data_IF_199695918752
#
_entry.id   IF_199695918752
#
_cell.length_a   1.000
_cell.length_b   1.000
_cell.length_c   1.000
_cell.angle_alpha   90.00
_cell.angle_beta   90.00
_cell.angle_gamma   90.00
#
_symmetry.space_group_name_H-M   'P 1'
#
loop_
_entity.id
_entity.type
_entity.pdbx_description
1 polymer ?
#
# COMPACT_ATOMS: atom_id res chain seq x y z
N UNK A 1 -52.64 16.18 3.19
CA UNK A 1 -51.60 17.23 3.52
C UNK A 1 -50.36 16.31 4.12
N UNK A 2 -50.67 14.98 5.24
CA UNK A 2 -49.51 14.40 6.22
C UNK A 2 -48.64 13.59 5.43
N UNK A 3 -49.42 12.96 4.23
CA UNK A 3 -48.84 11.73 3.60
C UNK A 3 -47.94 12.07 2.40
N UNK A 4 -47.95 13.63 1.90
CA UNK A 4 -47.06 13.94 0.92
C UNK A 4 -46.38 14.68 1.55
N UNK A 5 -46.29 15.15 3.06
CA UNK A 5 -44.37 15.63 3.69
C UNK A 5 -43.63 14.44 4.23
N UNK A 6 -44.52 12.90 4.24
CA UNK A 6 -43.75 11.98 5.11
C UNK A 6 -42.79 11.67 3.37
N UNK A 7 -43.42 11.17 2.00
CA UNK A 7 -43.04 11.21 0.89
C UNK A 7 -41.71 12.13 0.23
N UNK A 8 -41.79 13.66 0.82
CA UNK A 8 -41.03 14.37 0.33
C UNK A 8 -39.82 14.12 1.46
N UNK A 9 -40.02 14.17 3.19
CA UNK A 9 -39.08 13.76 3.52
C UNK A 9 -37.82 12.24 3.40
N UNK A 10 -38.93 11.47 2.75
CA UNK A 10 -38.14 9.61 2.67
C UNK A 10 -37.53 10.33 1.15
N UNK A 11 -37.77 10.72 0.34
CA UNK A 11 -37.57 11.54 -0.91
C UNK A 11 -35.40 12.41 -0.72
N UNK A 12 -35.98 13.57 0.14
CA UNK A 12 -34.96 14.07 0.91
C UNK A 12 -34.06 12.79 1.42
N UNK A 13 -34.34 11.68 2.58
CA UNK A 13 -33.27 11.01 2.79
C UNK A 13 -32.68 10.31 1.79
N UNK A 14 -33.43 9.77 1.04
CA UNK A 14 -32.68 8.47 -0.12
C UNK A 14 -31.91 9.91 -0.76
N UNK A 15 -31.92 10.85 -0.86
CA UNK A 15 -30.56 11.68 -2.11
C UNK A 15 -30.05 12.21 -1.36
N UNK A 16 -30.02 12.48 0.25
CA UNK A 16 -28.60 12.32 1.10
C UNK A 16 -27.42 10.87 0.87
N UNK A 17 -28.20 9.74 0.92
CA UNK A 17 -27.68 8.33 1.26
C UNK A 17 -26.85 8.64 -0.52
N UNK A 18 -27.05 9.10 -1.53
CA UNK A 18 -26.09 9.08 -2.79
C UNK A 18 -24.99 10.60 -3.34
N UNK A 19 -25.28 10.69 -1.78
CA UNK A 19 -24.94 12.41 -2.66
C UNK A 19 -22.82 11.90 -2.33
N UNK A 20 -22.14 12.51 -3.57
CA UNK A 20 -20.76 12.23 -3.86
C UNK A 20 -20.45 13.18 -2.85
N UNK A 21 -19.16 12.97 -2.50
CA UNK A 21 -18.23 13.70 -1.49
C UNK A 21 -17.07 13.53 -2.04
N UNK A 22 -16.77 14.63 -2.37
CA UNK A 22 -15.22 15.35 -3.16
C UNK A 22 -13.84 15.42 -1.73
N UNK A 23 -13.22 14.75 -1.66
CA UNK A 23 -12.17 14.31 -0.54
C UNK A 23 -11.39 15.34 -1.01
N UNK A 24 -10.87 16.33 0.16
CA UNK A 24 -10.33 17.64 0.18
C UNK A 24 -9.37 17.26 1.41
N UNK A 25 -7.85 17.73 1.04
CA UNK A 25 -7.27 18.58 1.87
C UNK A 25 -7.62 20.04 2.33
N UNK A 26 -7.72 20.30 3.64
CA UNK A 26 -7.56 21.69 3.50
C UNK A 26 -6.42 22.31 4.99
N UNK A 27 -5.40 21.57 4.58
CA UNK A 27 -4.29 22.16 5.53
C UNK A 27 -3.93 23.47 5.46
N UNK A 28 -3.27 23.67 6.67
CA UNK A 28 -2.77 25.10 7.02
C UNK A 28 -0.56 25.06 6.74
N UNK A 29 -0.20 25.59 6.62
CA UNK A 29 1.29 26.05 6.75
C UNK A 29 1.53 25.93 8.65
N UNK A 30 2.47 24.84 8.34
CA UNK A 30 2.65 24.35 10.01
C UNK A 30 1.96 23.63 10.33
N UNK A 31 0.89 23.04 10.14
CA UNK A 31 0.26 21.99 10.51
C UNK A 31 1.82 20.66 10.51
N UNK A 32 0.75 19.98 11.87
CA UNK A 32 1.85 18.70 11.77
C UNK A 32 1.38 17.40 12.71
N UNK A 33 0.88 16.54 12.36
CA UNK A 33 0.65 14.90 12.73
C UNK A 33 1.34 13.80 12.69
N UNK A 34 1.23 13.20 13.42
CA UNK A 34 2.36 12.10 14.08
C UNK A 34 1.43 10.89 14.18
N UNK A 35 1.58 9.73 13.61
CA UNK A 35 1.06 8.47 13.08
C UNK A 35 2.06 7.52 13.79
N UNK A 36 0.63 6.70 14.64
CA UNK A 36 1.66 5.15 14.93
C UNK A 36 1.21 4.20 13.95
N UNK A 37 1.76 3.21 13.23
CA UNK A 37 1.61 2.04 12.60
C UNK A 37 2.45 1.22 12.92
N UNK A 38 0.96 -0.15 13.18
CA UNK A 38 1.04 -1.19 13.33
C UNK A 38 0.74 -2.08 12.28
N UNK A 39 1.65 -2.92 11.90
CA UNK A 39 1.22 -4.03 10.92
C UNK A 39 1.24 -5.47 11.71
N UNK A 40 0.79 -6.58 11.34
CA UNK A 40 0.34 -8.27 12.08
C UNK A 40 0.59 -8.80 10.51
N UNK A 41 1.71 -9.50 10.02
CA UNK A 41 1.99 -10.22 8.55
C UNK A 41 2.06 -12.04 8.95
N UNK A 42 0.81 -12.63 8.96
CA UNK A 42 0.90 -13.88 8.79
C UNK A 42 1.15 -14.33 7.40
N UNK A 43 2.06 -15.33 7.27
CA UNK A 43 2.26 -16.14 6.26
C UNK A 43 2.06 -17.87 6.61
N UNK A 44 1.14 -18.41 6.19
CA UNK A 44 1.47 -20.18 6.11
C UNK A 44 1.19 -20.66 5.29
N UNK A 45 2.10 -21.88 5.16
CA UNK A 45 1.80 -22.81 3.91
C UNK A 45 0.99 -24.35 4.51
N UNK A 46 0.10 -24.37 4.39
CA UNK A 46 -0.67 -25.20 4.69
C UNK A 46 0.13 -26.67 4.75
N UNK A 47 0.31 -26.82 3.18
CA UNK A 47 0.60 -27.84 2.68
C UNK A 47 2.21 -28.58 2.94
N UNK A 48 2.81 -27.59 4.07
CA UNK A 48 4.25 -27.76 4.54
C UNK A 48 3.97 -27.85 6.12
N UNK A 49 3.20 -27.53 6.84
CA UNK A 49 2.48 -27.31 8.12
C UNK A 49 3.24 -25.58 8.66
N UNK A 50 3.61 -24.71 8.09
CA UNK A 50 4.43 -24.22 8.56
C UNK A 50 3.28 -22.62 8.73
N UNK A 51 3.68 -21.82 9.42
CA UNK A 51 3.35 -20.20 10.03
C UNK A 51 4.68 -19.69 10.52
N UNK A 52 4.59 -18.13 10.02
CA UNK A 52 5.44 -17.45 10.34
C UNK A 52 4.81 -16.41 10.57
N UNK A 53 4.91 -15.45 11.53
CA UNK A 53 4.07 -13.96 11.86
C UNK A 53 5.22 -12.85 11.83
N UNK A 54 5.20 -12.05 11.36
CA UNK A 54 6.36 -10.69 11.20
C UNK A 54 5.09 -9.15 12.02
N UNK A 55 5.28 -9.00 12.73
CA UNK A 55 5.08 -7.70 13.26
C UNK A 55 6.25 -6.79 12.87
N UNK A 56 5.44 -5.36 12.38
CA UNK A 56 6.40 -3.88 11.88
C UNK A 56 5.33 -2.66 12.82
N UNK A 57 6.20 -2.07 13.26
CA UNK A 57 5.95 -1.09 13.63
C UNK A 57 6.55 0.18 13.53
N UNK A 58 5.97 1.43 13.58
CA UNK A 58 6.81 2.91 12.91
C UNK A 58 6.09 3.85 13.39
N UNK A 59 6.60 5.11 13.34
CA UNK A 59 5.81 6.21 13.51
C UNK A 59 6.37 7.30 12.23
N UNK A 60 5.52 7.62 11.87
CA UNK A 60 5.17 8.84 10.55
C UNK A 60 5.19 10.17 11.20
N UNK A 61 6.08 11.29 10.98
CA UNK A 61 5.37 12.36 10.81
C UNK A 61 5.20 12.94 9.99
N UNK A 62 3.71 13.94 9.84
CA UNK A 62 3.84 14.73 8.51
C UNK A 62 3.71 15.85 8.57
N UNK A 63 4.02 16.76 7.72
CA UNK A 63 4.21 18.18 7.61
C UNK A 63 4.21 19.10 6.93
N UNK A 64 3.29 19.97 6.74
CA UNK A 64 3.10 20.98 6.08
C UNK A 64 3.70 21.92 5.81
N UNK A 65 4.46 21.97 5.08
CA UNK A 65 6.12 22.99 5.02
C UNK A 65 5.44 23.80 3.99
N UNK A 66 4.45 23.99 3.58
CA UNK A 66 3.62 25.19 2.30
C UNK A 66 2.39 25.22 1.99
N UNK A 67 1.44 25.88 1.92
CA UNK A 67 0.52 25.69 1.61
C UNK A 67 0.04 27.13 0.66
N UNK A 68 -0.92 26.76 -0.81
CA UNK A 68 -1.24 27.90 -1.45
C UNK A 68 -2.43 27.40 -2.03
N UNK A 69 -2.74 28.74 -2.90
CA UNK A 69 -3.96 28.10 -3.47
C UNK A 69 -3.83 27.31 -4.67
N UNK A 70 -2.28 26.96 -5.21
CA UNK A 70 -2.03 25.72 -6.06
C UNK A 70 -1.94 24.10 -5.65
N UNK A 71 -1.26 24.08 -4.07
CA UNK A 71 -1.69 23.33 -3.31
C UNK A 71 -0.78 23.20 -2.18
N UNK A 72 -0.41 22.09 -1.93
CA UNK A 72 0.46 21.81 -0.58
C UNK A 72 2.25 21.37 -0.93
N UNK A 73 2.90 21.27 -0.27
CA UNK A 73 4.18 21.05 0.05
C UNK A 73 4.21 20.59 1.62
N UNK A 74 4.17 18.78 1.58
CA UNK A 74 3.84 17.69 2.38
C UNK A 74 5.52 17.46 2.84
N UNK A 75 6.45 17.49 3.75
CA UNK A 75 6.95 16.81 4.39
C UNK A 75 6.77 15.33 5.60
N UNK A 76 6.96 13.74 4.63
CA UNK A 76 7.14 12.57 5.48
C UNK A 76 8.02 12.43 5.97
N UNK A 77 8.31 12.35 7.28
CA UNK A 77 9.22 11.51 8.12
C UNK A 77 9.12 10.27 8.54
N UNK A 78 9.55 9.17 8.37
CA UNK A 78 8.94 7.36 9.10
C UNK A 78 10.43 7.47 10.19
N UNK A 79 10.32 7.48 11.58
CA UNK A 79 11.03 6.86 12.50
C UNK A 79 10.63 5.73 13.48
N UNK A 80 12.06 5.01 13.86
CA UNK A 80 11.33 4.13 15.10
C UNK A 80 11.21 2.83 14.20
N UNK A 81 11.42 2.27 13.20
CA UNK A 81 11.02 1.29 12.19
C UNK A 81 11.34 -0.12 13.26
N UNK A 82 10.56 -1.05 13.66
CA UNK A 82 11.02 -2.15 14.52
C UNK A 82 10.28 -3.24 13.41
N UNK A 83 11.32 -4.33 13.23
CA UNK A 83 10.80 -5.57 12.77
C UNK A 83 10.53 -6.79 13.88
N UNK A 84 9.58 -7.52 14.11
CA UNK A 84 9.67 -8.39 15.40
C UNK A 84 8.96 -9.75 14.50
N UNK A 85 9.71 -10.51 14.40
CA UNK A 85 9.52 -12.40 13.95
C UNK A 85 10.43 -13.22 14.46
N UNK A 86 10.42 -14.58 14.14
CA UNK A 86 10.96 -15.72 14.91
C UNK A 86 11.97 -15.68 14.19
N UNK A 87 12.34 -15.69 12.97
CA UNK A 87 13.76 -15.14 12.07
C UNK A 87 14.68 -14.24 12.16
N UNK A 88 15.46 -13.97 11.93
CA UNK A 88 16.76 -13.73 12.10
C UNK A 88 16.74 -12.13 11.13
N UNK A 89 16.18 -12.64 10.13
CA UNK A 89 15.79 -11.84 8.55
C UNK A 89 15.13 -10.93 9.08
N UNK A 90 13.77 -11.01 10.23
CA UNK A 90 12.69 -10.02 10.25
C UNK A 90 13.71 -8.86 11.14
N UNK A 91 14.53 -8.88 12.22
CA UNK A 91 15.24 -7.93 12.52
C UNK A 91 16.75 -7.46 11.99
N UNK A 92 16.85 -8.25 11.20
CA UNK A 92 17.88 -7.94 10.09
C UNK A 92 17.50 -6.35 8.86
N UNK A 93 16.09 -6.80 8.60
CA UNK A 93 15.62 -6.40 7.55
C UNK A 93 15.16 -5.05 8.45
N UNK A 94 14.47 -4.91 9.65
CA UNK A 94 14.35 -3.88 10.29
C UNK A 94 15.38 -2.75 10.68
N UNK A 95 16.42 -3.79 10.62
CA UNK A 95 17.91 -2.74 11.21
C UNK A 95 18.29 -1.87 9.71
N UNK A 96 18.18 -2.71 8.70
CA UNK A 96 17.92 -2.33 7.42
C UNK A 96 17.13 -0.87 7.26
N UNK A 97 16.16 -1.26 7.24
CA UNK A 97 14.66 -0.39 7.32
C UNK A 97 15.52 1.50 7.79
N UNK A 98 15.45 1.54 9.11
CA UNK A 98 16.24 2.14 10.20
C UNK A 98 17.59 2.72 9.79
N UNK A 99 18.36 1.96 8.87
CA UNK A 99 19.62 2.55 8.58
C UNK A 99 19.43 3.74 7.18
N UNK A 100 18.60 2.86 6.52
CA UNK A 100 18.58 3.41 5.31
C UNK A 100 16.77 4.69 4.93
N UNK A 101 16.10 4.17 5.48
CA UNK A 101 14.98 5.07 5.33
C UNK A 101 14.57 5.56 6.55
N UNK A 102 14.58 5.65 7.98
CA UNK A 102 14.81 6.28 8.90
C UNK A 102 14.92 7.76 8.80
N UNK A 103 14.41 8.75 9.39
CA UNK A 103 14.49 9.97 9.41
C UNK A 103 14.86 10.65 7.95
N UNK A 104 14.63 9.86 6.47
CA UNK A 104 14.98 10.39 5.39
C UNK A 104 13.29 10.90 5.34
N UNK A 105 13.63 12.35 4.85
CA UNK A 105 12.34 13.06 4.39
C UNK A 105 12.15 12.86 3.12
N UNK A 106 10.68 12.47 3.05
CA UNK A 106 9.80 12.42 1.59
C UNK A 106 8.92 13.55 1.31
N UNK A 107 9.65 14.39 0.51
CA UNK A 107 9.31 15.91 0.10
C UNK A 107 8.24 15.96 -0.75
N UNK A 108 6.66 15.81 -0.55
CA UNK A 108 5.98 15.83 -1.65
C UNK A 108 4.97 17.22 -1.78
N UNK A 109 5.02 17.24 -3.52
CA UNK A 109 4.19 18.58 -3.50
C UNK A 109 2.98 18.11 -4.17
N UNK A 110 1.45 18.67 -4.00
CA UNK A 110 0.36 18.37 -4.25
C UNK A 110 -0.61 19.01 -4.92
N UNK A 111 -1.40 19.17 -5.54
CA UNK A 111 -2.87 19.91 -6.10
C UNK A 111 -3.71 20.39 -4.18
N UNK A 112 -4.16 21.38 -5.29
CA UNK A 112 -5.12 21.89 -4.21
C UNK A 112 -5.76 21.18 -3.54
N UNK A 113 -6.50 20.08 -4.04
CA UNK A 113 -7.18 18.94 -3.49
C UNK A 113 -5.99 17.78 -2.46
N UNK A 114 -4.74 18.46 -2.44
CA UNK A 114 -3.82 17.16 -1.44
C UNK A 114 -3.70 16.22 -2.48
N UNK A 115 -3.78 16.04 -3.56
CA UNK A 115 -3.61 14.69 -4.43
C UNK A 115 -2.26 14.99 -5.17
N UNK A 116 -1.54 14.28 -4.49
CA UNK A 116 0.31 14.01 -5.09
C UNK A 116 0.43 14.12 -6.35
N UNK A 117 1.28 15.00 -7.03
CA UNK A 117 1.47 15.35 -8.05
C UNK A 117 3.47 15.17 -8.24
N UNK A 118 4.13 15.46 -7.30
CA UNK A 118 5.44 15.97 -7.29
C UNK A 118 6.02 15.25 -6.27
N UNK A 119 7.46 14.46 -6.54
CA UNK A 119 8.71 14.40 -4.69
C UNK A 119 9.62 15.43 -5.54
N UNK A 120 9.58 16.23 -4.43
CA UNK A 120 10.76 17.58 -4.35
C UNK A 120 12.27 16.85 -4.54
N UNK A 121 12.23 16.02 -3.92
CA UNK A 121 13.65 15.38 -2.83
C UNK A 121 13.82 14.03 -3.93
N UNK A 122 13.35 13.91 -5.18
CA UNK A 122 13.29 12.21 -5.59
C UNK A 122 15.06 11.65 -6.04
N UNK A 123 15.57 12.47 -5.96
CA UNK A 123 17.06 11.81 -6.27
C UNK A 123 17.73 11.15 -4.67
N UNK A 124 17.66 11.70 -3.69
CA UNK A 124 18.03 12.02 -2.51
C UNK A 124 17.09 10.46 -1.99
N UNK A 125 16.00 10.49 -2.11
CA UNK A 125 15.02 9.18 -1.96
C UNK A 125 15.56 8.06 -2.61
N UNK A 126 15.50 8.17 -3.49
CA UNK A 126 15.76 6.79 -4.64
C UNK A 126 17.32 6.51 -4.42
N UNK A 127 18.16 7.16 -3.92
CA UNK A 127 18.94 7.45 -3.53
C UNK A 127 19.73 5.96 -2.32
N UNK A 128 18.68 6.29 -1.52
CA UNK A 128 18.99 5.71 0.26
C UNK A 128 17.91 4.47 -0.35
N UNK A 129 17.07 4.67 -0.90
CA UNK A 129 16.19 3.24 -1.69
C UNK A 129 17.19 2.01 -2.26
N UNK A 130 17.86 3.08 -3.51
CA UNK A 130 18.91 1.91 -3.53
C UNK A 130 19.97 1.45 -3.24
N UNK A 131 20.49 2.26 -1.89
CA UNK A 131 21.17 1.91 -0.99
C UNK A 131 20.65 0.62 -0.31
N UNK A 132 19.63 0.52 0.01
CA UNK A 132 18.52 -0.02 0.71
C UNK A 132 18.28 -1.32 0.16
N UNK A 133 17.89 -1.31 -1.22
CA UNK A 133 18.04 -2.66 -2.24
C UNK A 133 19.28 -3.52 -2.07
N UNK A 134 20.45 -2.15 -2.25
CA UNK A 134 21.45 -2.98 -2.33
C UNK A 134 22.32 -3.82 -1.31
N UNK A 135 22.07 -3.62 -0.47
CA UNK A 135 22.40 -4.14 0.99
C UNK A 135 21.37 -5.31 1.01
N UNK A 136 19.86 -5.22 0.44
CA UNK A 136 18.94 -6.64 0.73
C UNK A 136 19.56 -7.48 -0.33
N UNK A 137 19.89 -7.10 -1.35
CA UNK A 137 20.60 -7.77 -2.39
C UNK A 137 21.78 -8.85 -1.69
N UNK A 138 22.85 -8.10 -1.06
CA UNK A 138 24.06 -8.67 -0.81
C UNK A 138 24.14 -9.40 0.39
N UNK A 139 22.75 -9.15 1.75
CA UNK A 139 22.13 -10.46 2.39
C UNK A 139 21.47 -11.42 1.83
N UNK A 140 21.20 -11.44 0.86
CA UNK A 140 20.40 -12.61 -0.06
C UNK A 140 21.46 -13.45 -0.55
N UNK A 141 22.41 -13.09 -1.40
CA UNK A 141 23.62 -13.99 -1.67
C UNK A 141 24.46 -14.16 -1.06
N UNK A 142 24.69 -13.47 0.16
CA UNK A 142 25.78 -14.29 1.51
C UNK A 142 24.93 -15.24 1.89
N UNK A 143 23.26 -15.68 2.35
CA UNK A 143 22.62 -16.52 2.56
C UNK A 143 22.74 -17.34 1.72
N UNK A 144 22.45 -17.03 0.62
CA UNK A 144 22.22 -18.06 -0.56
C UNK A 144 23.16 -18.15 -1.93
N UNK A 145 24.36 -18.03 -1.61
CA UNK A 145 25.41 -18.47 -2.67
C UNK A 145 25.04 -18.73 -3.95
N UNK A 146 24.24 -19.91 -4.11
CA UNK A 146 23.92 -20.71 -4.79
C UNK A 146 23.41 -20.00 -5.71
N UNK A 147 22.30 -19.04 -5.40
CA UNK A 147 22.14 -17.92 -6.67
C UNK A 147 22.32 -17.22 -7.95
N UNK A 148 23.82 -16.99 -7.26
CA UNK A 148 24.35 -16.43 -8.11
C UNK A 148 24.69 -17.05 -9.62
N UNK A 149 24.37 -18.03 -9.32
CA UNK A 149 24.61 -19.23 -11.13
C UNK A 149 23.13 -18.98 -11.88
N UNK A 150 22.35 -19.27 -10.74
CA UNK A 150 20.89 -18.85 -11.81
C UNK A 150 20.79 -17.32 -12.16
N UNK A 151 20.50 -16.58 -11.43
CA UNK A 151 20.35 -15.24 -11.50
C UNK A 151 22.16 -14.24 -10.56
N UNK A 152 22.42 -14.03 -12.07
CA UNK A 152 23.73 -13.12 -11.53
C UNK A 152 22.88 -11.76 -10.87
N UNK A 153 23.60 -11.32 -9.61
CA UNK A 153 23.67 -10.54 -8.26
C UNK A 153 23.24 -8.74 -9.69
N UNK A 154 24.27 -9.02 -10.38
CA UNK A 154 24.44 -7.64 -10.91
C UNK A 154 23.19 -7.73 -11.84
N UNK A 155 22.44 -8.72 -12.38
CA UNK A 155 21.17 -8.48 -12.87
C UNK A 155 20.03 -8.53 -12.30
N UNK A 156 19.50 -8.65 -10.82
CA UNK A 156 19.30 -8.38 -9.81
C UNK A 156 19.20 -6.74 -9.76
N UNK A 157 20.28 -6.44 -9.38
CA UNK A 157 20.74 -4.92 -9.10
C UNK A 157 19.92 -4.18 -10.10
N UNK A 158 20.70 -4.45 -11.35
CA UNK A 158 19.83 -3.43 -12.49
C UNK A 158 18.51 -3.68 -12.97
N UNK A 159 17.70 -5.01 -12.46
CA UNK A 159 16.22 -4.77 -12.39
C UNK A 159 15.90 -3.62 -11.73
N UNK A 160 16.12 -4.20 -10.12
CA UNK A 160 15.79 -3.49 -8.86
C UNK A 160 15.91 -1.61 -9.22
N UNK A 161 17.17 -1.17 -9.71
CA UNK A 161 17.27 -0.14 -10.11
C UNK A 161 16.83 0.54 -11.25
N UNK A 162 16.17 -0.34 -12.36
CA UNK A 162 14.65 0.18 -13.32
C UNK A 162 13.21 0.45 -13.08
N UNK A 163 13.45 -0.29 -11.53
CA UNK A 163 11.49 -0.42 -10.98
C UNK A 163 11.73 1.33 -10.28
N UNK A 164 13.20 1.94 -9.75
CA UNK A 164 13.50 2.82 -8.57
C UNK A 164 13.05 4.52 -9.66
N UNK A 165 11.70 4.33 -10.66
CA UNK A 165 11.34 5.60 -11.38
C UNK A 165 10.87 6.73 -10.58
N UNK A 166 10.66 7.87 -10.72
CA UNK A 166 10.18 8.98 -10.27
C UNK A 166 8.91 8.62 -10.43
N UNK A 167 7.97 8.33 -11.55
CA UNK A 167 6.57 7.70 -11.94
C UNK A 167 6.12 6.73 -10.71
N UNK A 168 7.23 5.76 -10.53
CA UNK A 168 6.83 4.96 -9.38
C UNK A 168 6.69 5.09 -7.80
N UNK A 169 7.58 5.95 -7.70
CA UNK A 169 7.37 6.93 -6.44
C UNK A 169 6.06 7.52 -6.26
N UNK A 170 6.21 8.78 -7.15
CA UNK A 170 4.68 9.36 -6.77
C UNK A 170 3.27 8.28 -7.05
N UNK A 171 3.24 7.61 -7.80
CA UNK A 171 2.13 6.33 -7.95
C UNK A 171 1.89 5.73 -6.34
N UNK A 172 3.40 5.08 -5.47
CA UNK A 172 3.39 4.97 -4.27
C UNK A 172 2.96 5.73 -3.13
N UNK A 173 3.00 7.12 -3.53
CA UNK A 173 3.29 7.98 -2.66
C UNK A 173 1.41 8.57 -2.73
N UNK A 174 0.83 8.14 -3.86
CA UNK A 174 -0.17 9.07 -4.53
C UNK A 174 -1.29 7.63 -3.65
N UNK A 175 -0.83 6.27 -3.52
CA UNK A 175 -1.67 5.30 -2.80
C UNK A 175 -1.59 4.91 -1.50
N UNK A 176 -0.95 6.16 -0.49
CA UNK A 176 -0.19 5.50 0.33
C UNK A 176 -1.50 5.62 0.90
N UNK A 177 -2.01 5.56 2.51
CA UNK A 177 -3.18 5.65 3.19
C UNK A 177 -3.23 7.47 3.59
N UNK A 178 -2.43 7.73 4.33
CA UNK A 178 -2.77 9.24 4.02
C UNK A 178 -2.81 10.10 2.45
N UNK A 179 -2.71 9.86 1.28
CA UNK A 179 -3.09 10.47 0.18
C UNK A 179 -3.96 9.93 -0.83
N UNK A 180 -4.77 8.64 -0.08
CA UNK A 180 -5.68 7.73 -1.70
C UNK A 180 -6.41 8.65 -2.03
N UNK A 181 -6.93 8.72 -0.84
CA UNK A 181 -8.06 9.31 -1.20
C UNK A 181 -8.61 10.92 -1.62
N UNK A 182 -7.24 11.48 -1.85
CA UNK A 182 -7.67 12.91 -2.25
C UNK A 182 -7.77 13.06 -3.55
N UNK A 183 -8.23 14.36 -3.76
CA UNK A 183 -9.04 14.61 -5.02
C UNK A 183 -9.83 13.54 -5.42
N UNK A 184 -10.35 12.61 -5.04
CA UNK A 184 -11.08 11.52 -5.31
C UNK A 184 -12.61 11.89 -4.85
N UNK A 185 -14.05 11.79 -5.52
CA UNK A 185 -15.23 11.85 -5.28
C UNK A 185 -15.74 10.44 -5.02
N UNK A 186 -16.08 10.40 -3.91
CA UNK A 186 -16.53 8.86 -3.77
C UNK A 186 -18.33 8.88 -3.04
N UNK A 187 -19.07 7.78 -3.58
CA UNK A 187 -20.32 7.65 -2.45
C UNK A 187 -20.37 6.23 -2.33
N UNK A 188 -21.13 5.34 -1.09
CA UNK A 188 -21.57 4.13 -0.98
C UNK A 188 -22.23 3.65 -2.61
N UNK A 189 -21.65 2.55 -2.26
CA UNK A 189 -21.63 1.58 -3.65
C UNK A 189 -20.40 1.66 -4.63
N UNK A 190 -20.17 2.81 -4.82
CA UNK A 190 -18.82 2.96 -5.66
C UNK A 190 -17.69 2.17 -5.82
N UNK A 191 -17.34 1.16 -7.31
CA UNK A 191 -16.52 0.72 -7.48
C UNK A 191 -15.31 0.82 -8.19
N UNK A 192 -13.84 0.43 -7.57
CA UNK A 192 -12.80 0.77 -7.86
C UNK A 192 -12.19 -0.28 -8.80
N UNK A 193 -12.06 -0.41 -9.44
CA UNK A 193 -10.70 -1.65 -10.24
C UNK A 193 -9.53 -1.19 -9.67
N UNK A 194 -8.69 -2.04 -8.89
CA UNK A 194 -6.85 -1.51 -8.27
C UNK A 194 -6.18 -2.88 -9.02
N UNK A 195 -5.00 -2.73 -9.82
CA UNK A 195 -4.11 -3.48 -10.11
C UNK A 195 -3.24 -2.89 -9.59
N UNK A 196 -2.69 -3.51 -8.82
CA UNK A 196 -1.18 -3.29 -7.35
C UNK A 196 -0.10 -4.33 -8.03
N UNK A 197 1.30 -3.76 -8.37
CA UNK A 197 1.84 -4.78 -9.25
C UNK A 197 1.64 -6.27 -9.66
N UNK A 198 0.95 -6.05 -10.49
CA UNK A 198 -0.01 -7.05 -11.18
C UNK A 198 -1.09 -7.62 -10.85
N UNK A 199 -1.35 -7.32 -9.12
CA UNK A 199 -2.78 -8.31 -8.48
C UNK A 199 -4.08 -7.28 -8.90
N UNK A 200 -4.89 -8.00 -9.92
CA UNK A 200 -5.89 -6.98 -9.85
C UNK A 200 -7.12 -7.61 -8.69
N UNK A 201 -7.69 -6.43 -7.97
CA UNK A 201 -8.39 -6.38 -7.50
C UNK A 201 -9.72 -5.17 -7.34
N UNK A 202 -11.01 -5.73 -6.86
CA UNK A 202 -12.02 -4.39 -7.14
C UNK A 202 -11.96 -3.82 -5.63
N UNK A 203 -12.51 -2.57 -5.36
CA UNK A 203 -12.79 -2.48 -4.10
C UNK A 203 -14.24 -1.28 -4.19
N UNK A 204 -15.12 -2.12 -2.96
CA UNK A 204 -16.70 -1.46 -3.25
C UNK A 204 -16.73 -0.50 -1.95
N UNK A 205 -16.84 1.05 -1.91
CA UNK A 205 -16.88 1.56 -1.14
C UNK A 205 -18.56 1.75 -0.21
N UNK A 206 -18.02 1.57 0.72
CA UNK A 206 -19.44 2.61 1.63
C UNK A 206 -18.91 3.68 2.45
N UNK A 207 -19.58 4.55 2.09
CA UNK A 207 -18.82 6.51 2.43
C UNK A 207 -20.24 6.99 3.70
N UNK A 208 -19.68 7.09 5.09
CA UNK A 208 -20.26 7.87 5.97
C UNK A 208 -20.16 8.87 6.56
N UNK A 209 -21.07 9.62 6.51
CA UNK A 209 -20.67 11.39 6.71
C UNK A 209 -20.78 11.18 7.98
N UNK A 210 -20.60 11.60 8.84
CA UNK A 210 -20.46 11.87 10.58
C UNK A 210 -20.45 13.84 10.61
N UNK A 211 -20.71 14.72 11.64
CA UNK A 211 -20.90 15.70 11.69
C UNK A 211 -19.43 16.51 11.57
N UNK A 212 -18.40 15.73 12.30
CA UNK A 212 -16.99 16.27 12.22
C UNK A 212 -15.75 15.20 11.09
N UNK A 213 -16.13 14.06 10.43
CA UNK A 213 -15.60 13.22 9.84
C UNK A 213 -16.51 12.20 9.15
N UNK A 214 -15.88 11.94 7.96
CA UNK A 214 -15.86 11.20 6.75
C UNK A 214 -15.73 9.65 7.66
N UNK A 215 -16.24 8.93 7.26
CA UNK A 215 -15.98 7.09 7.38
C UNK A 215 -15.78 6.37 5.86
N UNK A 216 -14.54 6.33 5.83
CA UNK A 216 -14.59 5.28 4.30
C UNK A 216 -14.60 3.94 4.15
N UNK A 217 -15.01 2.74 4.30
CA UNK A 217 -15.00 1.70 4.43
C UNK A 217 -14.86 1.08 2.30
N UNK A 218 -13.73 0.46 2.51
CA UNK A 218 -13.78 -0.55 1.48
C UNK A 218 -13.27 -2.11 1.60
N UNK A 219 -14.65 -2.65 0.53
CA UNK A 219 -14.41 -3.99 0.96
C UNK A 219 -14.01 -4.50 -0.72
N UNK A 220 -12.57 -5.32 -0.53
CA UNK A 220 -11.30 -5.90 -0.86
C UNK A 220 -11.67 -7.16 -2.06
N UNK A 221 -11.80 -7.40 -3.25
CA UNK A 221 -12.58 -8.16 -3.53
C UNK A 221 -11.39 -8.66 -4.84
N UNK A 222 -10.35 -9.97 -4.69
CA UNK A 222 -9.70 -10.21 -6.48
C UNK A 222 -9.89 -11.51 -6.77
N UNK A 223 -10.22 -11.73 -7.80
CA UNK A 223 -9.88 -13.48 -8.31
C UNK A 223 -9.42 -13.45 -9.25
N UNK A 224 -8.00 -13.49 -9.29
CA UNK A 224 -7.30 -14.05 -10.53
C UNK A 224 -7.39 -15.15 -11.48
N UNK A 225 -7.79 -15.41 -12.46
CA UNK A 225 -7.88 -16.80 -13.29
C UNK A 225 -6.66 -17.45 -13.08
N UNK A 226 -6.76 -18.10 -13.56
CA UNK A 226 -4.91 -19.08 -13.81
C UNK A 226 -4.21 -18.40 -14.75
N UNK A 227 -4.84 -18.16 -15.88
CA UNK A 227 -3.76 -16.87 -17.13
C UNK A 227 -3.28 -15.96 -16.49
N UNK A 228 -4.36 -15.28 -15.28
CA UNK A 228 -3.69 -13.57 -15.34
C UNK A 228 -2.61 -14.50 -13.83
N UNK A 229 -3.03 -15.16 -13.33
CA UNK A 229 -1.79 -15.89 -12.04
C UNK A 229 0.15 -16.24 -12.73
N UNK A 230 -0.93 -17.14 -14.47
CA UNK A 230 0.47 -17.22 -14.91
C UNK A 230 1.50 -16.02 -15.22
N UNK A 231 0.53 -15.24 -15.93
CA UNK A 231 1.13 -14.06 -16.42
C UNK A 231 1.67 -13.11 -15.52
N UNK A 232 1.17 -13.13 -14.12
CA UNK A 232 1.57 -12.31 -13.23
C UNK A 232 2.82 -12.94 -12.57
N UNK A 233 3.07 -14.42 -12.45
CA UNK A 233 4.48 -15.05 -11.98
C UNK A 233 5.77 -14.68 -13.16
N UNK A 234 5.17 -14.79 -14.50
CA UNK A 234 6.21 -14.55 -16.13
C UNK A 234 6.68 -13.20 -15.81
N UNK A 235 5.57 -12.47 -15.71
CA UNK A 235 6.05 -10.87 -15.53
C UNK A 235 7.07 -10.40 -13.88
N UNK A 236 6.90 -11.26 -12.90
CA UNK A 236 7.78 -11.06 -12.03
C UNK A 236 8.91 -11.64 -12.09
N UNK A 237 9.11 -12.84 -12.64
CA UNK A 237 10.27 -13.21 -12.98
C UNK A 237 11.14 -12.24 -13.93
N UNK A 238 10.66 -12.08 -14.83
CA UNK A 238 11.30 -11.22 -15.69
C UNK A 238 11.79 -9.66 -15.37
N UNK A 239 10.95 -9.35 -14.43
CA UNK A 239 11.35 -8.08 -13.58
C UNK A 239 12.37 -8.11 -12.66
N UNK A 240 12.95 -9.23 -12.07
CA UNK A 240 13.81 -9.61 -11.42
C UNK A 240 15.07 -10.01 -12.07
N UNK A 241 14.81 -10.29 -13.52
CA UNK A 241 16.45 -10.72 -14.81
C UNK A 241 15.84 -11.92 -15.00
N UNK A 242 14.93 -13.06 -14.54
CA UNK A 242 15.42 -14.65 -14.80
C UNK A 242 15.18 -14.38 -16.46
N UNK A 243 16.17 -15.71 -16.63
CA UNK A 243 15.75 -15.75 -17.97
C UNK A 243 14.61 -16.76 -18.42
N UNK A 244 14.95 -16.96 -19.83
CA UNK A 244 13.88 -17.59 -20.94
C UNK A 244 14.26 -19.26 -20.37
N UNK A 245 15.30 -19.38 -19.78
CA UNK A 245 15.15 -21.09 -19.67
C UNK A 245 14.57 -21.12 -18.10
N UNK A 246 14.18 -20.00 -17.23
CA UNK A 246 13.59 -19.92 -15.36
C UNK A 246 12.09 -19.83 -16.24
N UNK A 247 11.84 -18.95 -16.93
CA UNK A 247 10.70 -18.55 -17.63
C UNK A 247 9.90 -20.48 -18.43
N UNK A 248 10.64 -20.92 -19.27
CA UNK A 248 10.22 -22.42 -19.86
C UNK A 248 10.12 -23.43 -19.01
N UNK A 249 10.77 -23.43 -17.69
CA UNK A 249 11.04 -24.26 -16.24
C UNK A 249 9.22 -23.97 -15.61
N UNK A 250 8.84 -22.91 -15.32
CA UNK A 250 7.52 -22.42 -14.73
C UNK A 250 6.51 -22.88 -15.77
N UNK A 251 6.60 -22.75 -17.00
CA UNK A 251 5.52 -22.73 -18.06
C UNK A 251 5.24 -24.36 -18.44
N UNK A 252 6.33 -25.49 -18.77
CA UNK A 252 6.29 -26.71 -18.07
C UNK A 252 5.89 -27.30 -16.92
N UNK A 253 6.18 -27.16 -16.01
CA UNK A 253 5.28 -27.27 -14.46
C UNK A 253 3.99 -26.79 -14.69
N UNK A 254 3.16 -25.87 -15.30
CA UNK A 254 2.49 -25.20 -14.89
C UNK A 254 1.46 -26.16 -15.01
N UNK A 255 1.18 -26.74 -15.84
CA UNK A 255 -0.17 -28.21 -15.18
C UNK A 255 -0.30 -28.61 -14.25
N UNK A 256 1.40 -28.92 -13.96
CA UNK A 256 1.24 -29.60 -12.47
C UNK A 256 0.59 -28.72 -10.89
N UNK A 257 1.30 -27.46 -11.34
CA UNK A 257 0.57 -26.51 -10.13
C UNK A 257 -0.51 -26.26 -10.10
N UNK A 258 -1.50 -26.78 -11.65
CA UNK A 258 -3.03 -26.53 -11.66
C UNK A 258 -3.60 -27.40 -10.93
N UNK A 259 -3.13 -28.64 -11.07
CA UNK A 259 -3.69 -30.09 -10.25
C UNK A 259 -3.48 -29.66 -8.47
N UNK A 260 -2.08 -29.10 -8.21
CA UNK A 260 -2.06 -28.79 -6.90
C UNK A 260 -2.99 -27.71 -6.35
N UNK A 261 -3.56 -26.94 -7.51
CA UNK A 261 -4.46 -25.45 -6.87
C UNK A 261 -3.46 -24.48 -6.34
N UNK A 262 -2.24 -24.67 -7.08
CA UNK A 262 -1.39 -23.59 -7.39
C UNK A 262 -1.68 -22.08 -7.91
N UNK A 263 -2.32 -22.82 -9.19
CA UNK A 263 -2.69 -21.45 -9.77
C UNK A 263 -3.70 -20.73 -9.55
N UNK A 264 -4.11 -20.68 -8.72
CA UNK A 264 -4.98 -19.35 -7.68
C UNK A 264 -4.79 -18.52 -7.28
N UNK A 265 -5.12 -17.09 -7.12
CA UNK A 265 -5.01 -16.01 -6.41
C UNK A 265 -6.20 -14.97 -6.39
N UNK A 266 -6.54 -15.66 -5.03
CA UNK A 266 -7.93 -15.10 -4.17
C UNK A 266 -7.67 -13.87 -3.16
N UNK A 267 -8.07 -12.44 -2.64
CA UNK A 267 -7.47 -11.49 -2.19
C UNK A 267 -8.84 -11.40 -2.05
N UNK A 268 -9.09 -10.99 -0.44
CA UNK A 268 -10.39 -10.68 0.19
C UNK A 268 -10.39 -9.83 1.42
N UNK A 269 -10.72 -8.99 1.69
CA UNK A 269 -10.45 -8.17 2.97
C UNK A 269 -11.26 -6.54 3.24
N UNK A 270 -10.45 -6.03 4.31
CA UNK A 270 -11.42 -4.61 4.00
C UNK A 270 -10.01 -3.35 4.76
N UNK A 271 -10.87 -2.43 4.21
CA UNK A 271 -10.14 -1.31 4.75
C UNK A 271 -11.41 -0.32 5.64
N UNK A 272 -10.52 0.53 6.41
CA UNK A 272 -11.37 1.74 6.81
C UNK A 272 -10.58 2.79 7.06
N UNK A 273 -11.33 4.47 6.43
CA UNK A 273 -10.46 5.12 6.96
C UNK A 273 -11.28 6.58 7.65
N UNK A 274 -10.71 6.67 8.44
CA UNK A 274 -11.74 7.70 9.65
C UNK A 274 -10.99 9.19 9.09
N UNK A 275 -11.64 10.40 8.47
CA UNK A 275 -10.97 11.53 7.78
C UNK A 275 -11.85 12.74 8.38
N UNK A 276 -11.26 13.36 9.29
CA UNK A 276 -11.42 14.63 10.00
C UNK A 276 -12.18 15.68 8.49
N UNK A 277 -13.05 16.77 8.65
CA UNK A 277 -13.29 17.38 7.40
C UNK A 277 -12.21 18.64 6.95
N UNK A 278 -11.20 18.56 8.02
CA UNK A 278 -9.83 19.39 7.60
C UNK A 278 -8.93 18.16 6.54
N UNK A 279 -9.35 16.90 6.57
CA UNK A 279 -8.84 16.28 5.33
C UNK A 279 -7.39 15.28 6.33
N UNK A 280 -7.09 15.91 8.04
CA UNK A 280 -6.65 14.99 8.35
C UNK A 280 -6.98 13.47 8.88
N UNK A 281 -6.55 12.03 8.33
CA UNK A 281 -6.68 11.07 8.84
C UNK A 281 -6.81 11.00 10.72
N UNK A 282 -7.91 10.24 11.07
CA UNK A 282 -7.54 10.26 12.71
C UNK A 282 -7.27 8.48 12.85
N UNK A 283 -7.75 7.98 11.74
CA UNK A 283 -7.23 5.80 11.45
C UNK A 283 -7.53 5.49 10.23
N UNK A 284 -6.21 5.10 10.33
CA UNK A 284 -6.74 4.03 8.79
C UNK A 284 -5.91 2.35 9.37
N UNK A 285 -6.77 1.39 8.70
CA UNK A 285 -6.82 0.27 8.59
C UNK A 285 -7.00 -0.92 7.99
N UNK A 286 -5.95 -1.85 7.61
CA UNK A 286 -6.44 -3.02 6.66
C UNK A 286 -6.69 -4.06 7.55
N UNK A 287 -6.69 -5.34 7.23
CA UNK A 287 -7.25 -6.59 7.23
C UNK A 287 -7.53 -7.34 5.84
N UNK A 288 -6.53 -8.05 5.19
CA UNK A 288 -6.51 -8.27 4.10
C UNK A 288 -6.14 -9.59 4.09
N UNK A 289 -6.44 -10.72 3.34
CA UNK A 289 -6.27 -12.01 3.27
C UNK A 289 -5.88 -12.07 2.02
N UNK A 290 -4.77 -12.90 1.30
CA UNK A 290 -4.67 -13.27 0.26
C UNK A 290 -3.97 -15.15 -0.15
N UNK A 291 -4.93 -15.35 -0.98
CA UNK A 291 -4.35 -16.82 -0.78
C UNK A 291 -3.88 -17.27 -2.03
N UNK A 292 -2.32 -17.58 -2.38
CA UNK A 292 -1.35 -17.67 -3.65
C UNK A 292 -1.05 -19.20 -3.66
N UNK A 293 -0.73 -19.65 -4.52
CA UNK A 293 -0.10 -20.83 -4.61
C UNK A 293 0.09 -21.61 -3.32
N UNK A 294 -0.92 -21.92 -3.26
CA UNK A 294 -1.02 -23.12 -1.88
C UNK A 294 -0.49 -22.04 -0.58
N UNK A 295 -0.09 -21.00 -0.65
CA UNK A 295 0.34 -19.72 0.52
C UNK A 295 -0.95 -19.10 1.03
N UNK A 296 -1.20 -19.16 2.44
CA UNK A 296 -2.21 -18.10 2.89
C UNK A 296 -1.33 -16.77 3.69
N UNK A 297 -1.92 -15.40 3.52
CA UNK A 297 -1.25 -14.47 3.47
C UNK A 297 -1.91 -13.47 4.35
N UNK A 298 -2.18 -13.38 5.72
CA UNK A 298 -2.64 -12.79 6.05
C UNK A 298 -2.22 -10.83 6.72
N UNK A 299 -2.67 -10.02 5.84
CA UNK A 299 -1.81 -8.39 6.65
C UNK A 299 -3.01 -7.88 7.61
N UNK A 300 -2.40 -7.42 8.90
CA UNK A 300 -3.54 -6.78 9.62
C UNK A 300 -2.88 -5.48 10.02
N UNK A 301 -3.08 -4.37 9.49
CA UNK A 301 -2.26 -2.90 10.07
C UNK A 301 -3.30 -2.29 10.65
N UNK A 302 -2.66 -1.06 11.48
CA UNK A 302 -3.81 0.09 11.93
C UNK A 302 -2.94 0.97 12.15
N UNK A 303 -2.74 2.73 11.35
CA UNK A 303 -2.14 3.19 11.21
C UNK A 303 -3.43 4.84 12.21
N UNK A 304 -2.63 5.28 13.65
CA UNK A 304 -3.44 6.01 14.23
C UNK A 304 -2.81 7.50 14.69
N UNK A 305 -3.36 8.64 14.81
CA UNK A 305 -2.99 9.67 14.91
C UNK A 305 -2.38 9.79 16.34
N UNK A 306 -1.67 10.15 16.63
CA UNK A 306 -1.46 9.85 18.04
C UNK A 306 -0.62 11.75 18.70
N UNK A 307 -0.25 12.39 18.26
CA UNK A 307 -0.16 13.71 18.45
C UNK A 307 -0.42 14.78 17.25
N UNK A 308 -0.83 15.68 17.33
CA UNK A 308 -1.59 17.12 16.66
C UNK A 308 -0.93 18.35 16.81
N UNK A 309 -0.42 19.18 16.01
CA UNK A 309 -0.29 20.41 16.10
C UNK A 309 -1.02 21.26 14.81
N UNK A 310 -2.31 21.16 15.09
CA UNK A 310 -3.64 22.08 13.74
C UNK A 310 -4.14 22.65 14.81
N UNK A 311 -4.94 24.30 14.24
CA UNK A 311 -5.62 25.07 14.84
C UNK A 311 -6.87 24.27 14.89
#
# INVERSE_FOLDING_TARGET
>A
MKKSLLTFVLLIAVTALNAQTLIKAKFQKGDQATYESVADIKLSVPMAGTSESIKTNGQTKITVKDASADGYVIEMTTTNIKMEGKQEVAQQTGNMLNQYLSNVPLLLKTDANGKVKDILNYTEVQTQVSKLAMASIDSLYKAKPEMEKALPKYKMAMSINSLLTKEAFIESAENNSFFIFFGKTLKTGDKVDMNKQGIKTTVTYEVNKEPNALNIIGKIKGNMTEDDVKAFFIDKMKQIGADEAMVSKLDANWGQMKQMGMAKMDVDGTSMTKLLNSGWATEYSTDVKTKMMGMEMVITSVTKLVEKSWK
#
